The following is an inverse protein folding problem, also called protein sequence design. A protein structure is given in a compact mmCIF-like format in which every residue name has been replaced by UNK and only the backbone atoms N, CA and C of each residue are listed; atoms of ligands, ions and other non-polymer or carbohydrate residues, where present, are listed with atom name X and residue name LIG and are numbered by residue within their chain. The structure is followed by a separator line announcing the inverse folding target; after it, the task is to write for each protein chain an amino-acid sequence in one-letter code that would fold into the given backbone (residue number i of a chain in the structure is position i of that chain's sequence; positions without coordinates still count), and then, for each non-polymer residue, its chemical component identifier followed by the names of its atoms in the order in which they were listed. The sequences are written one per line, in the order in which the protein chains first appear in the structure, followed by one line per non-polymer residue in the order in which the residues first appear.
data_IF_945464763754
#
_entry.id   IF_945464763754
#
_cell.length_a   1.000
_cell.length_b   1.000
_cell.length_c   1.000
_cell.angle_alpha   90.00
_cell.angle_beta   90.00
_cell.angle_gamma   90.00
#
_symmetry.space_group_name_H-M   'P 1'
#
loop_
_entity.id
_entity.type
_entity.pdbx_description
1 polymer ?
#
# COMPACT_ATOMS: atom_id res chain seq x y z
N UNK A 1 7.76 13.56 -25.99
CA UNK A 1 7.43 12.24 -27.16
C UNK A 1 8.21 11.36 -26.84
N UNK A 2 7.80 9.96 -26.90
CA UNK A 2 8.34 8.45 -26.63
C UNK A 2 9.84 7.97 -27.21
N UNK A 3 10.66 8.09 -26.56
CA UNK A 3 12.11 7.68 -27.41
C UNK A 3 12.13 6.81 -28.20
N UNK A 4 11.07 5.93 -28.88
CA UNK A 4 11.36 4.61 -30.00
C UNK A 4 10.32 5.69 -31.53
N UNK A 5 9.78 7.01 -30.55
CA UNK A 5 8.68 7.41 -31.82
C UNK A 5 10.00 8.48 -32.24
N UNK A 6 10.77 9.13 -31.39
CA UNK A 6 11.73 9.85 -31.86
C UNK A 6 12.91 9.28 -32.75
N UNK A 7 12.94 8.07 -32.29
CA UNK A 7 13.71 6.63 -33.52
C UNK A 7 12.97 6.69 -35.12
N UNK A 8 11.95 7.04 -35.10
CA UNK A 8 11.27 7.24 -36.09
C UNK A 8 10.28 5.59 -36.09
N UNK A 9 10.27 4.66 -35.18
CA UNK A 9 9.80 3.47 -35.04
C UNK A 9 7.75 4.45 -35.13
N UNK A 10 7.02 2.87 -35.55
CA UNK A 10 5.80 3.47 -36.06
C UNK A 10 5.30 3.47 -33.90
N UNK A 11 4.28 4.22 -34.35
CA UNK A 11 3.31 4.50 -32.74
C UNK A 11 3.07 3.40 -32.17
N UNK A 12 2.93 3.11 -31.01
CA UNK A 12 2.21 1.98 -29.92
C UNK A 12 1.91 2.64 -28.84
N UNK A 13 0.45 2.01 -28.34
CA UNK A 13 -0.14 2.56 -27.46
C UNK A 13 0.41 2.68 -26.19
N UNK A 14 2.01 2.11 -26.15
CA UNK A 14 2.73 2.31 -24.65
C UNK A 14 3.50 3.75 -24.91
N UNK A 15 3.21 4.48 -25.72
CA UNK A 15 3.84 5.82 -26.31
C UNK A 15 3.70 6.62 -25.48
N UNK A 16 2.16 6.46 -25.15
CA UNK A 16 1.17 6.85 -24.11
C UNK A 16 2.07 7.22 -22.61
N UNK A 17 1.67 5.44 -22.36
CA UNK A 17 2.57 5.55 -21.08
C UNK A 17 4.15 6.15 -20.55
N UNK A 18 4.92 6.47 -21.65
CA UNK A 18 5.90 7.13 -21.31
C UNK A 18 5.76 8.85 -21.23
N UNK A 19 4.37 8.85 -22.28
CA UNK A 19 3.89 11.00 -22.19
C UNK A 19 3.49 11.13 -21.02
N UNK A 20 2.84 10.04 -20.05
CA UNK A 20 2.25 9.93 -19.15
C UNK A 20 3.25 9.77 -17.55
N UNK A 21 4.75 9.23 -17.83
CA UNK A 21 5.17 9.21 -17.05
C UNK A 21 6.27 10.34 -16.64
N UNK A 22 6.56 11.29 -18.52
CA UNK A 22 7.02 12.47 -18.50
C UNK A 22 5.70 13.75 -17.96
N UNK A 23 4.57 13.95 -17.52
CA UNK A 23 3.89 14.36 -16.89
C UNK A 23 3.96 14.31 -15.54
N UNK A 24 3.24 12.66 -14.93
CA UNK A 24 3.94 13.15 -13.80
C UNK A 24 5.36 13.15 -13.25
N UNK A 25 6.21 13.36 -13.79
CA UNK A 25 7.77 13.65 -13.51
C UNK A 25 7.60 15.18 -13.32
N UNK A 26 7.21 15.57 -14.07
CA UNK A 26 7.27 17.37 -14.39
C UNK A 26 6.01 17.85 -13.27
N UNK A 27 5.12 17.28 -12.96
CA UNK A 27 4.33 17.33 -11.93
C UNK A 27 4.84 17.39 -10.31
N UNK A 28 5.72 16.41 -10.25
CA UNK A 28 6.35 16.37 -9.03
C UNK A 28 7.80 16.82 -8.85
N UNK A 29 8.58 17.43 -10.15
CA UNK A 29 9.88 18.31 -9.94
C UNK A 29 9.92 19.50 -10.76
N UNK A 30 8.74 19.82 -11.03
CA UNK A 30 8.65 21.19 -11.79
C UNK A 30 8.41 21.39 -13.15
N UNK A 31 10.06 20.77 -13.56
CA UNK A 31 10.75 20.38 -15.26
C UNK A 31 10.08 19.11 -15.82
N UNK A 32 10.42 19.33 -17.15
CA UNK A 32 10.55 18.07 -17.49
C UNK A 32 11.94 17.13 -17.10
N UNK A 33 11.90 15.84 -17.57
CA UNK A 33 13.17 14.90 -17.67
C UNK A 33 14.03 15.42 -18.54
N UNK A 34 13.74 16.10 -19.68
CA UNK A 34 14.94 16.64 -20.50
C UNK A 34 14.26 18.00 -21.01
N UNK A 35 15.61 18.74 -20.96
CA UNK A 35 15.20 20.14 -21.16
C UNK A 35 16.54 20.62 -21.63
N UNK A 36 16.28 20.85 -23.36
CA UNK A 36 17.38 22.00 -24.08
C UNK A 36 16.41 22.71 -25.13
N UNK A 37 17.85 23.58 -25.13
CA UNK A 37 17.46 25.19 -25.75
C UNK A 37 17.69 24.43 -27.50
N UNK A 38 17.99 23.09 -27.73
CA UNK A 38 18.12 22.55 -28.95
C UNK A 38 17.84 21.29 -29.56
N UNK A 39 16.51 21.24 -30.12
CA UNK A 39 16.29 20.03 -30.32
C UNK A 39 16.94 18.71 -30.62
N UNK A 40 17.92 19.25 -31.43
CA UNK A 40 18.59 18.29 -31.88
C UNK A 40 19.53 17.31 -31.02
N UNK A 41 19.81 18.39 -29.42
CA UNK A 41 20.39 18.04 -28.22
C UNK A 41 19.16 17.56 -27.37
N UNK A 42 18.45 17.82 -27.43
CA UNK A 42 16.90 17.35 -26.63
C UNK A 42 16.85 15.84 -27.31
N UNK A 43 16.63 15.70 -28.69
CA UNK A 43 16.43 14.35 -28.93
C UNK A 43 17.78 13.47 -28.87
N UNK A 44 19.19 13.77 -28.88
CA UNK A 44 20.10 13.01 -28.67
C UNK A 44 20.17 12.55 -27.15
N UNK A 45 19.60 13.19 -26.37
CA UNK A 45 19.37 13.14 -24.59
C UNK A 45 18.39 12.07 -24.34
N UNK A 46 17.22 11.90 -25.01
CA UNK A 46 16.15 11.36 -24.49
C UNK A 46 16.54 10.15 -25.45
N UNK A 47 16.93 9.84 -26.59
CA UNK A 47 17.54 8.74 -27.69
C UNK A 47 18.41 8.14 -27.04
N UNK A 48 19.48 8.82 -25.81
CA UNK A 48 20.41 8.19 -25.18
C UNK A 48 20.62 6.70 -24.30
N UNK A 49 21.26 5.74 -23.86
CA UNK A 49 21.01 4.71 -22.97
C UNK A 49 20.74 5.14 -21.69
N UNK A 50 21.07 6.59 -21.50
CA UNK A 50 21.34 6.97 -20.05
C UNK A 50 19.58 6.86 -19.23
N UNK A 51 19.75 6.14 -18.21
CA UNK A 51 18.19 6.34 -17.88
C UNK A 51 17.78 7.68 -17.22
N UNK A 52 16.40 8.08 -17.14
CA UNK A 52 16.21 8.91 -16.23
C UNK A 52 16.22 9.21 -14.72
N UNK A 53 17.69 10.19 -14.54
CA UNK A 53 17.76 10.46 -12.96
C UNK A 53 16.49 10.72 -12.09
N UNK A 54 15.74 10.08 -11.52
CA UNK A 54 14.77 10.06 -10.17
C UNK A 54 15.65 10.57 -9.09
N UNK A 55 15.66 11.39 -8.34
CA UNK A 55 15.99 11.76 -7.06
C UNK A 55 15.26 10.57 -6.00
N UNK A 56 16.19 10.40 -5.08
CA UNK A 56 15.43 8.63 -4.48
C UNK A 56 15.49 9.16 -3.13
N UNK A 57 15.23 10.48 -2.78
CA UNK A 57 14.69 10.71 -1.35
C UNK A 57 13.58 11.56 -1.39
N UNK A 58 13.10 11.73 -2.43
CA UNK A 58 11.81 13.13 -2.90
C UNK A 58 10.27 12.59 -3.10
N UNK A 59 10.67 11.20 -3.23
CA UNK A 59 8.94 10.25 -3.21
C UNK A 59 9.07 8.95 -2.24
N UNK A 60 8.04 9.26 -2.03
CA UNK A 60 7.23 6.99 -1.30
C UNK A 60 8.17 5.85 -2.52
N UNK A 61 7.99 4.96 -1.97
CA UNK A 61 8.67 3.68 -2.54
C UNK A 61 7.36 2.93 -3.98
N UNK A 62 6.59 3.62 -3.47
CA UNK A 62 5.23 3.02 -4.58
C UNK A 62 5.21 4.08 -6.03
N UNK A 63 5.72 5.71 -5.51
CA UNK A 63 5.69 6.79 -6.65
C UNK A 63 7.14 5.83 -7.58
N UNK A 64 7.98 6.07 -6.65
CA UNK A 64 9.42 5.99 -7.13
C UNK A 64 9.45 4.64 -8.47
N UNK A 65 8.82 3.86 -7.57
CA UNK A 65 9.03 2.27 -8.86
C UNK A 65 7.83 2.57 -10.19
N UNK A 66 6.67 3.28 -9.71
CA UNK A 66 5.62 3.51 -10.58
C UNK A 66 6.19 4.87 -11.89
N UNK A 67 6.50 5.68 -11.00
CA UNK A 67 7.66 6.71 -12.48
C UNK A 67 8.71 5.59 -13.12
N UNK A 68 9.36 4.99 -12.98
CA UNK A 68 10.41 4.27 -12.76
C UNK A 68 10.03 3.40 -13.96
N UNK A 69 8.91 2.48 -14.03
CA UNK A 69 8.35 1.98 -14.90
C UNK A 69 7.50 2.74 -15.98
N UNK A 70 7.34 4.30 -15.79
CA UNK A 70 6.72 4.77 -17.08
C UNK A 70 7.44 5.36 -17.98
N UNK A 71 8.58 5.56 -17.45
CA UNK A 71 9.79 6.26 -17.90
C UNK A 71 10.90 5.25 -18.55
N UNK A 72 10.65 3.86 -18.88
CA UNK A 72 10.83 2.72 -19.09
C UNK A 72 11.07 3.36 -20.72
N UNK A 73 12.96 3.45 -21.39
CA UNK A 73 13.05 3.39 -22.73
C UNK A 73 12.22 2.93 -23.10
N UNK A 74 12.69 1.39 -23.25
CA UNK A 74 12.69 0.07 -24.15
C UNK A 74 11.23 0.07 -23.83
N UNK A 75 10.02 0.10 -24.72
CA UNK A 75 8.41 0.01 -25.00
C UNK A 75 8.36 -1.52 -24.15
N UNK A 76 9.11 -2.72 -24.78
CA UNK A 76 8.67 -3.69 -23.74
C UNK A 76 8.88 -4.55 -22.96
N UNK A 77 10.15 -3.26 -22.08
CA UNK A 77 10.08 -3.35 -20.56
C UNK A 77 9.29 -1.95 -19.80
N UNK A 78 8.67 -1.38 -20.67
CA UNK A 78 7.95 -0.50 -20.02
C UNK A 78 6.16 -0.85 -18.79
N UNK A 79 6.40 -0.34 -18.35
CA UNK A 79 4.91 -0.68 -17.82
C UNK A 79 3.66 -1.62 -18.60
N UNK A 80 2.94 -2.10 -18.32
CA UNK A 80 1.85 -2.60 -19.49
C UNK A 80 0.09 -1.77 -18.52
N UNK A 81 -0.66 -2.02 -19.39
CA UNK A 81 -1.76 -0.88 -19.37
C UNK A 81 -2.83 -1.55 -17.92
N UNK A 82 -2.40 -3.27 -17.70
CA UNK A 82 -2.95 -3.87 -17.06
C UNK A 82 -2.21 -3.49 -15.53
N UNK A 83 -0.89 -3.40 -15.69
CA UNK A 83 0.38 -3.27 -14.48
C UNK A 83 0.17 -2.07 -13.83
N UNK A 84 -0.21 -0.82 -14.71
CA UNK A 84 -1.02 0.35 -14.40
C UNK A 84 -1.92 0.61 -13.50
N UNK A 85 -2.99 -0.01 -14.02
CA UNK A 85 -4.63 0.01 -13.52
C UNK A 85 -4.17 -0.55 -12.35
N UNK A 86 -3.65 -1.38 -12.01
CA UNK A 86 -3.70 -2.20 -10.72
C UNK A 86 -1.99 -1.84 -9.44
N UNK A 87 -1.76 -0.86 -10.11
CA UNK A 87 -0.67 -0.30 -9.58
C UNK A 87 -0.79 0.30 -8.42
N UNK A 88 -0.43 0.32 -6.77
CA UNK A 88 -1.07 0.41 -6.07
C UNK A 88 -1.13 2.30 -5.37
N UNK A 89 0.12 2.60 -5.94
CA UNK A 89 0.24 4.32 -6.60
C UNK A 89 -1.18 5.35 -6.43
N UNK A 90 -1.71 5.37 -8.07
CA UNK A 90 -2.51 5.51 -8.60
C UNK A 90 -3.91 5.58 -7.78
N UNK A 91 -3.83 4.13 -6.69
CA UNK A 91 -5.06 3.97 -6.41
C UNK A 91 -6.35 4.12 -7.16
N UNK A 92 -6.51 3.68 -8.22
CA UNK A 92 -7.70 3.86 -9.17
C UNK A 92 -9.12 3.50 -8.83
N UNK A 93 -8.91 2.23 -8.29
CA UNK A 93 -10.14 1.47 -7.65
C UNK A 93 -11.07 2.42 -6.35
N UNK A 94 -9.98 2.89 -5.46
CA UNK A 94 -10.51 4.09 -4.65
C UNK A 94 -10.92 5.42 -4.97
N UNK A 95 -10.47 5.62 -6.43
CA UNK A 95 -10.74 7.36 -6.99
C UNK A 95 -11.92 7.62 -6.60
N UNK A 96 -12.52 8.76 -6.33
CA UNK A 96 -13.68 9.31 -5.90
C UNK A 96 -14.40 9.47 -7.42
N UNK A 97 -15.21 8.59 -7.63
CA UNK A 97 -16.21 8.53 -8.95
C UNK A 97 -17.82 8.05 -8.33
N UNK A 98 -18.32 8.36 -9.21
CA UNK A 98 -20.61 7.33 -9.06
C UNK A 98 -20.19 6.36 -8.16
N UNK A 99 -19.56 5.28 -8.99
CA UNK A 99 -19.00 4.11 -8.47
C UNK A 99 -18.28 3.55 -7.22
N UNK A 100 -17.61 4.40 -6.83
CA UNK A 100 -17.01 4.16 -5.68
C UNK A 100 -17.49 4.75 -4.70
N UNK A 101 -18.65 6.02 -5.12
CA UNK A 101 -19.46 6.45 -4.02
C UNK A 101 -20.46 5.42 -3.47
N UNK A 102 -21.50 4.69 -4.78
CA UNK A 102 -22.42 3.81 -4.42
C UNK A 102 -21.63 2.42 -3.67
N UNK A 103 -20.39 1.89 -3.65
CA UNK A 103 -19.70 1.19 -3.28
C UNK A 103 -19.61 1.46 -1.71
N UNK A 104 -18.78 2.56 -1.46
CA UNK A 104 -18.69 3.23 0.07
C UNK A 104 -20.46 3.11 0.55
N UNK A 105 -21.28 3.81 -0.08
CA UNK A 105 -22.72 3.71 0.94
C UNK A 105 -23.20 1.97 1.28
N UNK A 106 -22.40 0.98 0.30
CA UNK A 106 -23.02 -0.10 0.59
C UNK A 106 -22.19 -0.57 1.66
N UNK A 107 -20.82 -0.69 1.18
CA UNK A 107 -19.75 -1.65 2.68
C UNK A 107 -20.00 -0.85 3.88
N UNK A 108 -20.14 0.57 3.60
CA UNK A 108 -20.71 1.00 5.19
C UNK A 108 -22.16 0.31 5.87
N UNK A 109 -22.87 0.72 5.29
CA UNK A 109 -24.00 -0.02 5.47
C UNK A 109 -24.26 -1.67 6.40
N UNK A 110 -23.42 -2.47 5.11
CA UNK A 110 -22.84 -4.17 5.41
C UNK A 110 -22.12 -3.89 6.76
N UNK A 111 -21.08 -2.86 6.67
CA UNK A 111 -20.42 -2.78 7.95
C UNK A 111 -21.65 -2.28 9.74
N UNK A 112 -22.29 -1.55 9.45
CA UNK A 112 -22.77 -1.53 10.43
C UNK A 112 -24.03 -2.79 10.51
N UNK A 113 -24.30 -3.30 9.74
CA UNK A 113 -25.44 -3.93 9.75
C UNK A 113 -24.58 -5.15 10.59
N UNK A 114 -23.49 -5.92 10.57
CA UNK A 114 -22.53 -6.39 11.21
C UNK A 114 -21.68 -6.19 12.57
N UNK A 115 -21.73 -4.91 12.68
CA UNK A 115 -21.98 -4.53 13.93
C UNK A 115 -22.89 -4.59 14.72
N UNK A 116 -23.95 -4.40 14.32
CA UNK A 116 -25.42 -4.39 14.74
C UNK A 116 -25.42 -5.87 15.61
N UNK A 117 -25.15 -6.69 14.81
CA UNK A 117 -25.16 -8.11 15.38
C UNK A 117 -24.21 -8.73 15.82
N UNK A 118 -23.35 -7.97 16.55
CA UNK A 118 -21.99 -8.40 17.47
C UNK A 118 -21.06 -9.12 16.63
N UNK A 119 -21.32 -9.27 14.91
CA UNK A 119 -20.07 -9.76 14.52
C UNK A 119 -18.68 -8.62 14.16
N UNK A 120 -18.00 -8.39 15.39
CA UNK A 120 -17.29 -7.37 15.52
C UNK A 120 -16.17 -7.83 14.48
N UNK A 121 -15.54 -8.81 13.81
CA UNK A 121 -14.40 -9.19 13.32
C UNK A 121 -14.59 -8.60 11.59
N UNK A 122 -15.59 -9.14 11.63
CA UNK A 122 -16.56 -8.63 10.21
C UNK A 122 -16.88 -7.32 10.07
N UNK A 123 -17.49 -6.90 10.80
CA UNK A 123 -17.68 -5.24 11.06
C UNK A 123 -15.99 -4.05 11.05
N UNK A 124 -15.67 -4.68 11.68
CA UNK A 124 -14.01 -4.16 11.40
C UNK A 124 -13.65 -4.01 9.97
N UNK A 125 -13.22 -4.94 9.59
CA UNK A 125 -12.92 -5.54 8.27
C UNK A 125 -13.62 -4.29 7.14
N UNK A 126 -15.24 -4.42 7.54
CA UNK A 126 -15.69 -3.75 5.89
C UNK A 126 -15.83 -1.83 6.77
N UNK A 127 -15.48 -1.66 8.15
CA UNK A 127 -15.08 -0.40 8.54
C UNK A 127 -13.95 -0.06 7.37
N UNK A 128 -12.71 -0.53 7.92
CA UNK A 128 -11.88 -0.64 7.29
C UNK A 128 -11.79 -0.30 5.48
N UNK A 129 -12.10 -1.19 5.05
CA UNK A 129 -12.59 -1.20 3.41
C UNK A 129 -13.23 0.08 3.42
N UNK A 130 -14.23 0.09 3.81
CA UNK A 130 -15.08 1.33 3.30
C UNK A 130 -14.36 2.92 3.52
N UNK A 131 -13.68 3.12 4.77
CA UNK A 131 -12.84 4.05 5.21
C UNK A 131 -11.58 4.49 3.37
N UNK A 132 -11.35 3.05 2.67
CA UNK A 132 -10.23 3.55 1.91
C UNK A 132 -10.97 4.25 0.48
N UNK A 133 -12.37 4.04 0.34
CA UNK A 133 -13.27 4.66 -0.50
C UNK A 133 -13.98 6.29 -0.58
N UNK A 134 -13.89 5.70 1.30
CA UNK A 134 -14.39 7.53 1.83
C UNK A 134 -13.42 8.81 2.09
N UNK A 135 -12.25 8.18 2.64
CA UNK A 135 -11.47 9.18 2.34
C UNK A 135 -11.05 10.08 1.03
N UNK A 136 -10.56 9.19 0.11
CA UNK A 136 -10.86 9.63 -1.45
C UNK A 136 -12.00 10.55 -2.04
N UNK A 137 -12.99 10.18 -1.18
CA UNK A 137 -14.24 10.91 -1.80
C UNK A 137 -14.26 12.13 -0.88
N UNK A 138 -14.12 12.18 0.15
CA UNK A 138 -13.79 13.43 1.16
C UNK A 138 -13.08 14.33 0.73
N UNK A 139 -12.29 13.98 0.44
CA UNK A 139 -11.04 14.75 -0.29
C UNK A 139 -11.54 15.63 -1.46
N UNK A 140 -11.82 14.94 -2.62
CA UNK A 140 -12.42 15.38 -4.23
C UNK A 140 -13.56 16.13 -3.92
N UNK A 141 -14.04 16.06 -2.59
CA UNK A 141 -15.54 16.78 -2.38
C UNK A 141 -15.29 18.80 -2.92
N UNK A 142 -16.01 18.89 -3.98
CA UNK A 142 -15.60 21.05 -4.05
C UNK A 142 -16.54 21.76 -2.91
N UNK A 143 -17.84 20.98 -2.33
CA UNK A 143 -18.61 21.64 -1.25
C UNK A 143 -17.91 21.61 -0.24
N UNK A 144 -18.06 22.62 0.61
CA UNK A 144 -16.87 22.77 2.10
C UNK A 144 -17.67 22.12 3.32
N UNK A 145 -19.09 22.44 2.90
CA UNK A 145 -20.21 21.96 4.11
C UNK A 145 -20.30 20.34 3.77
N UNK A 146 -20.47 19.66 2.68
CA UNK A 146 -20.70 18.37 2.45
C UNK A 146 -19.14 17.89 2.87
N UNK A 147 -18.19 18.31 2.65
CA UNK A 147 -16.92 17.87 2.70
C UNK A 147 -16.78 17.63 4.37
N UNK A 148 -17.38 18.74 5.13
CA UNK A 148 -17.13 18.72 6.24
C UNK A 148 -17.76 17.71 7.25
N UNK A 149 -18.97 17.17 6.57
CA UNK A 149 -19.80 16.24 7.12
C UNK A 149 -19.21 14.81 6.60
N UNK A 150 -19.18 15.05 5.58
CA UNK A 150 -18.03 13.63 4.94
C UNK A 150 -16.64 13.43 5.84
N UNK A 151 -16.21 14.32 6.07
CA UNK A 151 -15.01 14.16 7.16
C UNK A 151 -15.17 13.64 8.53
N UNK A 152 -16.41 14.50 8.79
CA UNK A 152 -16.91 14.16 10.10
C UNK A 152 -17.57 12.27 10.44
N UNK A 153 -17.92 11.89 9.25
CA UNK A 153 -18.48 10.50 8.91
C UNK A 153 -17.20 9.66 9.11
N UNK A 154 -16.19 9.90 8.56
CA UNK A 154 -15.19 9.00 8.05
C UNK A 154 -14.36 8.74 9.50
N UNK A 155 -14.03 10.31 10.35
CA UNK A 155 -13.58 10.04 11.66
C UNK A 155 -14.60 9.27 12.41
N UNK A 156 -16.05 9.19 12.55
CA UNK A 156 -17.14 8.77 13.24
C UNK A 156 -16.62 6.98 12.94
N UNK A 157 -16.43 6.58 12.04
CA UNK A 157 -16.18 4.99 10.79
C UNK A 157 -15.01 4.89 11.39
N UNK A 158 -13.36 5.53 11.53
CA UNK A 158 -12.21 5.24 11.99
C UNK A 158 -12.37 5.07 13.52
N UNK A 159 -13.02 6.19 14.04
CA UNK A 159 -13.14 5.43 15.99
C UNK A 159 -13.93 4.14 16.33
N UNK A 160 -15.03 4.03 15.14
CA UNK A 160 -15.81 2.80 15.42
C UNK A 160 -15.61 1.56 15.13
N UNK A 161 -14.31 1.75 14.51
CA UNK A 161 -12.82 0.37 13.86
C UNK A 161 -12.11 0.33 15.09
N UNK A 162 -11.24 1.03 15.56
CA UNK A 162 -10.68 1.11 16.53
C UNK A 162 -11.24 1.05 17.49
N UNK A 163 -12.60 1.24 18.05
CA UNK A 163 -12.99 0.32 19.33
C UNK A 163 -13.01 -1.01 18.94
N UNK A 164 -13.87 -1.62 17.39
CA UNK A 164 -13.65 -3.07 17.70
C UNK A 164 -12.33 -3.49 17.28
N UNK A 165 -11.58 -3.06 16.84
CA UNK A 165 -10.01 -3.13 17.02
C UNK A 165 -9.77 -3.45 18.75
N UNK A 166 -10.36 -2.67 19.97
CA UNK A 166 -10.11 -2.62 21.05
C UNK A 166 -10.87 -3.76 21.53
N UNK A 167 -11.88 -4.27 21.62
CA UNK A 167 -12.82 -5.30 21.51
C UNK A 167 -12.30 -6.87 21.17
N UNK A 168 -11.56 -6.63 20.01
CA UNK A 168 -11.13 -8.20 19.52
C UNK A 168 -9.18 -7.24 20.60
N UNK A 169 -9.13 -8.36 21.55
CA UNK A 169 -7.71 -8.14 21.81
C UNK A 169 -7.28 -8.43 20.47
N UNK A 170 -5.44 -8.00 20.11
CA UNK A 170 -4.45 -8.51 19.71
C UNK A 170 -4.92 -10.40 19.81
N UNK A 171 -4.91 -11.37 19.12
CA UNK A 171 -5.28 -12.94 18.98
C UNK A 171 -4.37 -12.94 20.88
N UNK A 172 -5.11 -13.58 21.94
CA UNK A 172 -4.53 -13.78 23.08
C UNK A 172 -3.00 -13.43 22.97
N UNK A 173 -2.40 -12.99 23.69
CA UNK A 173 -0.94 -13.57 24.41
C UNK A 173 -1.00 -14.58 25.43
N UNK A 174 -1.37 -15.74 24.81
CA UNK A 174 -1.71 -16.75 25.83
C UNK A 174 0.14 -17.09 26.54
N UNK A 175 0.16 -16.25 27.37
CA UNK A 175 0.55 -16.39 28.40
C UNK A 175 0.01 -17.56 29.66
N UNK A 176 0.82 -18.61 28.79
CA UNK A 176 0.75 -19.85 29.30
C UNK A 176 -0.52 -20.63 29.05
N UNK A 177 -0.38 -22.25 28.31
CA UNK A 177 -0.75 -23.70 28.14
C UNK A 177 -2.23 -23.35 27.25
N UNK A 178 -2.54 -23.11 26.12
CA UNK A 178 -2.43 -24.34 25.42
C UNK A 178 -2.08 -24.24 23.86
N UNK A 179 -1.60 -25.66 23.85
CA UNK A 179 -0.16 -26.34 22.48
C UNK A 179 -1.64 -26.54 21.57
N UNK A 180 -2.04 -25.78 20.32
CA UNK A 180 -1.31 -27.15 19.22
C UNK A 180 -0.99 -25.77 17.98
N UNK A 181 -1.05 -24.63 17.64
CA UNK A 181 -1.06 -23.29 16.43
C UNK A 181 -0.18 -22.94 16.64
N UNK A 182 0.21 -22.23 17.64
CA UNK A 182 1.28 -21.47 17.78
C UNK A 182 2.53 -21.77 18.44
N UNK A 183 2.48 -22.87 18.91
CA UNK A 183 3.42 -23.83 19.47
C UNK A 183 4.31 -24.34 18.64
N UNK A 184 3.81 -24.26 17.16
CA UNK A 184 4.56 -25.09 15.92
C UNK A 184 4.82 -23.90 15.07
N UNK A 185 4.62 -22.86 15.18
CA UNK A 185 5.52 -21.63 14.29
C UNK A 185 6.83 -21.47 15.07
N UNK A 186 7.10 -20.73 16.51
CA UNK A 186 7.80 -21.04 17.47
C UNK A 186 8.59 -22.04 17.52
N UNK A 187 7.98 -23.25 18.07
CA UNK A 187 9.18 -24.38 17.33
C UNK A 187 9.62 -25.11 16.37
N UNK A 188 9.17 -24.46 14.63
CA UNK A 188 9.77 -24.04 14.28
C UNK A 188 10.43 -23.14 13.50
N UNK A 189 10.51 -22.21 14.35
CA UNK A 189 11.47 -20.79 14.14
C UNK A 189 12.59 -20.64 15.21
N UNK A 190 12.63 -21.65 16.05
CA UNK A 190 13.70 -22.29 16.84
C UNK A 190 14.96 -22.59 15.88
N UNK A 191 14.81 -23.24 15.08
CA UNK A 191 15.50 -23.41 13.86
C UNK A 191 15.74 -23.07 13.13
N UNK A 192 15.35 -21.47 12.58
CA UNK A 192 15.58 -20.72 11.84
C UNK A 192 15.54 -19.18 12.68
N UNK A 193 17.11 -18.89 12.92
CA UNK A 193 17.03 -17.53 13.21
C UNK A 193 16.64 -15.83 12.96
N UNK A 194 16.68 -16.21 11.72
CA UNK A 194 15.91 -14.87 10.78
C UNK A 194 14.53 -15.05 11.51
N UNK A 195 13.62 -16.10 11.14
CA UNK A 195 12.13 -15.89 11.26
C UNK A 195 12.04 -15.55 12.79
N UNK A 196 12.88 -16.07 14.35
CA UNK A 196 12.42 -16.20 14.92
C UNK A 196 12.93 -14.59 15.27
N UNK A 197 14.14 -13.60 15.22
CA UNK A 197 14.31 -12.37 14.98
C UNK A 197 13.09 -11.18 14.67
N UNK A 198 12.38 -11.94 13.26
CA UNK A 198 11.42 -11.46 13.26
C UNK A 198 10.18 -11.41 13.79
N UNK A 199 10.25 -12.56 14.65
CA UNK A 199 8.88 -12.76 15.14
C UNK A 199 8.94 -12.23 16.45
N UNK A 200 10.09 -12.19 17.13
CA UNK A 200 10.27 -10.92 18.19
C UNK A 200 10.12 -9.47 18.57
N UNK A 201 10.63 -9.03 17.27
CA UNK A 201 10.52 -7.82 16.66
C UNK A 201 8.97 -7.22 16.47
N UNK A 202 8.42 -8.37 16.13
CA UNK A 202 6.86 -7.89 15.89
C UNK A 202 6.20 -7.75 17.28
N UNK A 203 6.36 -8.97 18.11
CA UNK A 203 5.95 -8.93 19.85
C UNK A 203 6.17 -7.81 20.78
N UNK A 204 7.49 -7.17 19.91
CA UNK A 204 8.01 -6.04 20.53
C UNK A 204 7.45 -4.76 20.34
N UNK A 205 6.71 -4.65 18.90
CA UNK A 205 5.78 -3.77 18.47
C UNK A 205 4.36 -3.59 19.23
N UNK A 206 3.80 -5.18 19.11
CA UNK A 206 2.56 -5.17 19.94
C UNK A 206 2.67 -4.87 21.49
N UNK A 207 3.43 -5.24 21.65
CA UNK A 207 3.81 -4.15 23.15
C UNK A 207 3.75 -2.82 23.38
N UNK A 208 4.67 -2.32 22.63
CA UNK A 208 4.44 -0.89 22.79
C UNK A 208 3.04 -0.65 22.20
N UNK A 209 2.48 -1.20 21.27
CA UNK A 209 0.92 -0.44 20.98
C UNK A 209 0.41 -1.09 22.40
N UNK A 210 0.37 -1.80 23.06
CA UNK A 210 -0.62 -2.32 24.31
C UNK A 210 -0.07 -0.95 25.24
N UNK A 211 1.18 -0.33 25.38
CA UNK A 211 1.26 0.76 26.58
C UNK A 211 0.84 2.10 25.64
N UNK A 212 0.44 2.33 24.30
CA UNK A 212 -0.17 3.33 23.67
C UNK A 212 1.00 4.03 22.99
N UNK A 213 2.38 3.46 23.06
CA UNK A 213 3.40 4.03 22.23
C UNK A 213 3.71 4.18 20.80
N UNK A 214 2.81 4.67 20.02
CA UNK A 214 2.50 4.03 19.05
C UNK A 214 3.31 4.98 17.68
N UNK A 215 4.50 5.95 18.14
CA UNK A 215 6.04 5.73 16.70
C UNK A 215 6.48 4.54 17.03
N UNK A 216 7.08 4.25 18.24
CA UNK A 216 7.68 3.12 18.56
C UNK A 216 7.45 1.25 17.80
N UNK A 217 5.85 1.27 18.31
CA UNK A 217 5.04 0.62 17.88
C UNK A 217 5.19 0.18 16.27
N UNK A 218 5.15 1.27 15.66
CA UNK A 218 5.02 0.94 14.41
C UNK A 218 6.36 1.47 13.94
N UNK A 219 7.50 1.44 14.60
CA UNK A 219 8.99 1.45 14.30
C UNK A 219 9.20 -0.45 13.83
N UNK A 220 8.23 -0.72 15.23
CA UNK A 220 8.70 -2.46 15.38
C UNK A 220 8.56 -3.01 14.44
N UNK A 221 7.06 -2.90 14.51
CA UNK A 221 6.07 -3.78 13.16
C UNK A 221 6.73 -3.50 12.00
N UNK A 222 7.57 -2.50 11.59
CA UNK A 222 7.56 -2.32 9.76
C UNK A 222 8.86 -3.36 9.90
N UNK A 223 9.85 -2.98 10.91
CA UNK A 223 10.85 -3.87 10.96
C UNK A 223 10.59 -5.52 10.83
N UNK A 224 9.70 -5.57 11.86
CA UNK A 224 8.90 -7.08 12.36
C UNK A 224 8.97 -8.14 10.70
N UNK A 225 7.95 -6.34 9.79
CA UNK A 225 7.38 -7.17 8.46
C UNK A 225 8.16 -6.96 7.22
N UNK A 226 9.44 -6.33 7.45
CA UNK A 226 10.53 -6.49 6.46
C UNK A 226 11.16 -7.52 6.54
N UNK A 227 11.36 -8.02 7.48
CA UNK A 227 12.39 -9.57 7.58
C UNK A 227 11.15 -10.62 7.39
N UNK A 228 9.86 -11.00 7.69
CA UNK A 228 8.79 -11.51 7.49
C UNK A 228 8.69 -11.41 6.25
N UNK A 229 8.22 -10.71 5.50
CA UNK A 229 8.70 -10.52 3.79
C UNK A 229 9.22 -10.98 2.96
N UNK A 230 10.70 -10.54 3.56
CA UNK A 230 12.19 -11.54 2.95
C UNK A 230 12.29 -12.85 3.03
N UNK A 231 11.29 -13.29 4.27
CA UNK A 231 11.49 -14.79 4.20
C UNK A 231 10.54 -15.56 3.33
N UNK A 232 9.34 -14.67 3.66
CA UNK A 232 8.24 -15.70 3.00
C UNK A 232 8.11 -15.55 1.21
N UNK A 233 9.43 -14.80 0.44
CA UNK A 233 9.81 -15.11 -0.16
C UNK A 233 11.02 -15.91 -0.72
N UNK A 234 11.78 -16.05 0.14
CA UNK A 234 12.99 -16.71 -0.06
C UNK A 234 12.37 -18.27 0.28
N UNK A 235 11.35 -18.32 1.02
CA UNK A 235 10.91 -19.88 1.66
C UNK A 235 9.60 -20.31 0.53
N UNK A 236 10.53 -21.39 -0.37
CA UNK A 236 9.21 -21.25 -1.64
C UNK A 236 8.78 -23.01 -1.38
N UNK A 237 8.87 -23.70 -0.51
CA UNK A 237 8.72 -25.48 -0.26
C UNK A 237 8.19 -26.10 1.06
N UNK A 238 7.59 -24.92 2.36
CA UNK A 238 7.00 -24.97 3.18
C UNK A 238 5.84 -24.84 3.44
N UNK A 239 4.63 -26.34 3.08
CA UNK A 239 3.15 -26.51 2.86
C UNK A 239 2.81 -25.79 3.98
N UNK A 240 3.48 -25.50 5.15
CA UNK A 240 2.78 -25.32 6.53
C UNK A 240 2.82 -23.94 7.00
N UNK A 241 4.11 -23.43 7.01
CA UNK A 241 4.91 -22.03 7.40
C UNK A 241 4.14 -21.17 6.53
N UNK A 242 4.01 -21.16 5.34
CA UNK A 242 3.83 -20.13 4.27
C UNK A 242 2.26 -19.80 4.78
N UNK A 243 1.19 -20.25 4.78
CA UNK A 243 -0.13 -19.92 5.28
C UNK A 243 0.23 -19.02 6.60
N UNK A 244 0.50 -19.94 7.83
CA UNK A 244 0.83 -18.85 8.69
C UNK A 244 1.42 -17.70 9.04
N UNK A 245 2.56 -17.51 8.03
CA UNK A 245 3.74 -16.22 7.75
C UNK A 245 2.50 -15.38 6.99
N UNK A 246 1.39 -15.86 6.19
CA UNK A 246 0.86 -14.74 5.51
C UNK A 246 -0.12 -14.22 6.33
N UNK A 247 -0.71 -14.92 7.45
CA UNK A 247 -1.78 -14.40 8.19
C UNK A 247 -0.95 -13.18 9.14
N UNK A 248 -0.27 -13.73 10.15
CA UNK A 248 1.02 -12.35 10.48
C UNK A 248 0.81 -11.19 9.48
N UNK A 249 1.54 -11.30 8.14
CA UNK A 249 2.16 -10.37 7.52
C UNK A 249 0.70 -9.44 7.58
N UNK A 250 -0.08 -10.04 7.21
CA UNK A 250 -1.81 -9.47 6.60
C UNK A 250 -2.34 -8.52 8.04
N UNK A 251 -1.92 -8.96 9.13
CA UNK A 251 -2.09 -8.56 10.23
C UNK A 251 -0.86 -7.26 10.78
N UNK A 252 0.17 -7.60 10.21
CA UNK A 252 0.49 -6.28 10.57
C UNK A 252 0.64 -5.16 9.75
N UNK A 253 0.35 -5.73 8.09
CA UNK A 253 0.07 -4.58 7.50
C UNK A 253 -1.16 -3.96 7.47
N UNK A 254 -2.82 -4.56 7.87
CA UNK A 254 -3.79 -3.90 8.75
C UNK A 254 -3.42 -2.92 9.92
N UNK A 255 -2.88 -3.22 10.96
CA UNK A 255 -2.47 -2.45 11.81
C UNK A 255 -1.81 -0.81 11.73
N UNK A 256 -0.64 -0.88 10.62
CA UNK A 256 -0.17 -0.07 9.79
C UNK A 256 -0.42 0.85 8.76
N UNK A 257 -1.57 -0.16 8.19
CA UNK A 257 -2.47 1.05 7.50
C UNK A 257 -3.50 1.76 8.47
N UNK A 258 -3.57 1.48 9.65
CA UNK A 258 -4.49 1.96 10.54
C UNK A 258 -3.98 3.57 10.85
N UNK A 259 -2.33 2.98 11.04
CA UNK A 259 -1.26 4.57 11.87
C UNK A 259 -0.56 5.03 10.70
N UNK A 260 -1.00 4.96 9.36
CA UNK A 260 -0.43 5.40 7.97
C UNK A 260 -1.19 7.19 8.02
N UNK A 261 -2.13 7.33 8.16
CA UNK A 261 -2.72 8.68 8.04
C UNK A 261 -3.06 9.43 9.49
#
# INVERSE_FOLDING_TARGET
MAPEILAGSPYNAKADLWSLGVLVFEALFGHAPYASCNLSQLRAQALSSAPITIPPNSLSPDCMDFLSRLLQKDPMRRISYEDLFSHPYPDLIHAPCAESHQTAIRIVTDAIHHDRENNSRRAFSLYCEALNYLIPLAYGEADATRKKELYSKVEEYRRRAQQLASKHQPLPVITTNSTHSHTSLHVLAEAIPNLKSGLEIGETGDMYLAEGNYELALEKLKASLAILIQFCEAETSSSQLKPLLAHQVCECKLILGLFRR
#
